data_IF_075593059522
#
_entry.id   IF_075593059522
#
_cell.length_a   1.000
_cell.length_b   1.000
_cell.length_c   1.000
_cell.angle_alpha   90.00
_cell.angle_beta   90.00
_cell.angle_gamma   90.00
#
_symmetry.space_group_name_H-M   'P 1'
#
loop_
_entity.id
_entity.type
_entity.pdbx_description
1 polymer ?
#
# COMPACT_ATOMS: atom_id res chain seq x y z
N UNK A 1 6.37 20.63 2.26
CA UNK A 1 6.50 19.25 2.53
C UNK A 1 7.13 18.67 3.94
N UNK A 2 6.24 17.73 4.05
CA UNK A 2 6.76 17.16 5.43
C UNK A 2 7.82 16.54 6.04
N UNK A 3 9.24 17.22 6.86
CA UNK A 3 10.16 16.81 7.10
C UNK A 3 10.48 15.57 6.86
N UNK A 4 9.83 14.75 7.30
CA UNK A 4 9.70 13.36 7.82
C UNK A 4 10.09 12.91 6.27
N UNK A 5 9.06 13.21 5.03
CA UNK A 5 9.44 12.60 3.49
C UNK A 5 10.62 13.21 3.09
N UNK A 6 11.22 14.50 3.60
CA UNK A 6 12.94 14.78 2.64
C UNK A 6 13.73 14.38 3.60
N UNK A 7 13.64 13.76 4.80
CA UNK A 7 14.94 12.84 5.79
C UNK A 7 14.61 11.16 5.56
N UNK A 8 13.52 10.74 4.76
CA UNK A 8 13.44 9.17 3.65
C UNK A 8 14.29 9.16 2.72
N UNK A 9 15.23 8.08 3.17
CA UNK A 9 15.99 8.25 2.05
C UNK A 9 15.16 7.60 0.91
N UNK A 10 14.43 6.85 0.54
CA UNK A 10 13.75 6.49 -1.01
C UNK A 10 13.10 7.81 -1.47
N UNK A 11 12.20 8.49 -0.92
CA UNK A 11 11.93 9.70 -1.05
C UNK A 11 12.95 10.56 -1.64
N UNK A 12 14.31 10.64 -1.20
CA UNK A 12 15.47 11.45 -1.65
C UNK A 12 15.85 10.74 -2.50
N UNK A 13 15.58 9.58 -3.15
CA UNK A 13 16.31 8.63 -3.69
C UNK A 13 15.46 8.84 -5.19
N UNK A 14 14.15 9.35 -5.05
CA UNK A 14 13.24 9.45 -6.18
C UNK A 14 13.12 10.35 -6.86
N UNK A 15 13.38 11.53 -5.86
CA UNK A 15 14.10 13.26 -6.58
C UNK A 15 14.67 13.12 -7.29
N UNK A 16 15.59 12.04 -7.49
CA UNK A 16 16.85 11.56 -8.50
C UNK A 16 15.67 11.44 -9.97
N UNK A 17 14.77 10.84 -10.25
CA UNK A 17 14.43 10.16 -11.57
C UNK A 17 13.59 10.97 -12.27
N UNK A 18 13.56 11.02 -13.59
CA UNK A 18 12.91 11.58 -14.43
C UNK A 18 10.96 12.01 -14.30
N UNK A 19 10.84 13.10 -14.62
CA UNK A 19 9.83 13.36 -14.08
C UNK A 19 8.65 12.85 -14.57
N UNK A 20 7.21 11.96 -14.76
CA UNK A 20 6.21 11.32 -15.06
C UNK A 20 5.23 12.01 -14.55
N UNK A 21 4.29 11.82 -15.40
CA UNK A 21 3.16 12.16 -15.80
C UNK A 21 2.48 11.80 -14.58
N UNK A 22 1.05 12.77 -14.03
CA UNK A 22 0.50 11.45 -12.85
C UNK A 22 -0.75 10.41 -13.31
N UNK A 23 -0.74 10.96 -14.73
CA UNK A 23 -1.99 9.52 -15.39
C UNK A 23 -0.77 8.80 -15.17
N UNK A 24 0.56 8.57 -16.02
CA UNK A 24 0.84 7.63 -15.95
C UNK A 24 1.08 6.93 -14.91
N UNK A 25 1.67 7.48 -13.72
CA UNK A 25 1.85 7.07 -12.24
C UNK A 25 0.62 6.49 -11.78
N UNK A 26 -0.33 6.71 -12.12
CA UNK A 26 -1.58 6.34 -11.58
C UNK A 26 -1.69 5.07 -12.42
N UNK A 27 -1.47 5.30 -13.41
CA UNK A 27 -1.71 3.85 -13.98
C UNK A 27 -0.88 2.77 -13.48
N UNK A 28 0.35 3.28 -13.48
CA UNK A 28 1.50 2.43 -12.80
C UNK A 28 1.38 1.95 -11.42
N UNK A 29 0.58 2.53 -10.83
CA UNK A 29 -0.03 2.09 -9.28
C UNK A 29 -1.45 1.22 -9.19
N UNK A 30 -2.10 1.06 -9.96
CA UNK A 30 -3.16 0.31 -10.36
C UNK A 30 -2.90 -1.22 -11.13
N UNK A 31 -1.59 -1.16 -11.94
CA UNK A 31 -1.17 -2.52 -12.07
C UNK A 31 -0.56 -2.98 -11.41
N UNK A 32 0.30 -2.37 -10.82
CA UNK A 32 1.27 -2.73 -9.19
C UNK A 32 -0.07 -3.93 -8.49
N UNK A 33 -0.85 -2.55 -8.38
CA UNK A 33 -2.25 -2.95 -7.17
C UNK A 33 -2.41 -4.38 -7.28
N UNK A 34 -2.77 -4.77 -9.04
CA UNK A 34 -3.33 -6.16 -9.60
C UNK A 34 -2.73 -6.71 -9.31
N UNK A 35 -0.94 -7.03 -9.84
CA UNK A 35 0.18 -7.62 -9.88
C UNK A 35 0.24 -8.35 -8.93
N UNK A 36 0.56 -6.97 -7.43
CA UNK A 36 0.64 -7.61 -5.92
C UNK A 36 -0.59 -8.62 -5.43
N UNK A 37 -1.86 -7.83 -5.65
CA UNK A 37 -3.08 -8.91 -5.50
C UNK A 37 -2.95 -10.37 -5.81
N UNK A 38 -2.16 -10.85 -7.41
CA UNK A 38 -2.37 -11.87 -8.06
C UNK A 38 -0.66 -12.42 -7.02
N UNK A 39 -0.25 -11.70 -6.46
CA UNK A 39 0.72 -12.49 -5.89
C UNK A 39 1.00 -12.88 -4.41
N UNK A 40 -0.33 -12.28 -3.89
CA UNK A 40 -0.85 -12.78 -2.13
C UNK A 40 -1.46 -13.37 -2.76
N UNK A 41 -2.26 -13.67 -3.83
CA UNK A 41 -2.96 -14.73 -3.54
C UNK A 41 -2.32 -16.22 -3.71
N UNK A 42 -1.55 -16.62 -4.66
CA UNK A 42 -0.35 -16.97 -4.71
C UNK A 42 0.07 -17.77 -3.46
N UNK A 43 1.04 -16.84 -2.28
CA UNK A 43 1.34 -16.81 -1.42
C UNK A 43 0.34 -17.27 0.08
N UNK A 44 -0.88 -16.15 0.12
CA UNK A 44 -2.19 -16.43 1.16
C UNK A 44 -2.45 -17.97 1.19
N UNK A 45 -2.71 -18.69 1.85
CA UNK A 45 -3.28 -19.93 1.82
C UNK A 45 -4.33 -20.13 1.76
N UNK A 46 -5.10 -21.65 2.21
CA UNK A 46 -7.08 -21.16 2.04
C UNK A 46 -7.56 -19.89 2.62
N UNK A 47 -7.21 -19.81 4.07
CA UNK A 47 -7.28 -19.36 5.38
C UNK A 47 -6.67 -18.18 5.38
N UNK A 48 -7.80 -16.72 5.49
CA UNK A 48 -7.17 -15.51 5.86
C UNK A 48 -8.05 -14.64 7.31
N UNK A 49 -7.67 -14.57 8.29
CA UNK A 49 -8.21 -13.55 8.92
C UNK A 49 -8.61 -11.93 8.75
N UNK A 50 -9.78 -11.27 8.61
CA UNK A 50 -9.92 -9.98 8.21
C UNK A 50 -9.87 -8.91 9.73
N UNK A 51 -9.12 -8.15 9.79
CA UNK A 51 -9.49 -7.06 10.84
C UNK A 51 -9.64 -5.68 10.07
N UNK A 52 -10.53 -4.97 11.27
CA UNK A 52 -11.17 -3.61 11.12
C UNK A 52 -10.89 -2.66 11.90
N UNK A 53 -10.02 -1.60 11.66
CA UNK A 53 -9.68 -0.68 11.94
C UNK A 53 -10.53 0.68 12.05
N UNK A 54 -11.90 0.69 12.60
CA UNK A 54 -12.34 1.85 12.53
C UNK A 54 -11.85 3.72 13.53
N UNK A 55 -12.13 4.74 12.40
CA UNK A 55 -12.01 6.25 13.46
C UNK A 55 -13.08 6.79 12.61
N UNK A 56 -13.04 8.20 13.00
CA UNK A 56 -13.58 9.31 12.78
C UNK A 56 -13.06 10.69 12.92
N UNK A 57 -13.20 11.44 11.75
CA UNK A 57 -12.36 12.63 12.37
C UNK A 57 -13.68 14.00 11.63
N UNK A 58 -14.05 14.23 12.73
CA UNK A 58 -15.01 15.31 12.42
C UNK A 58 -16.73 14.38 12.25
N UNK A 59 -16.92 14.69 11.08
CA UNK A 59 -18.28 14.06 10.78
C UNK A 59 -17.89 12.81 9.69
N UNK A 60 -17.12 12.52 9.85
CA UNK A 60 -16.19 11.35 8.40
C UNK A 60 -15.87 10.24 9.28
N UNK A 61 -16.79 8.98 8.96
CA UNK A 61 -16.59 7.74 9.49
C UNK A 61 -15.52 7.05 8.58
N UNK A 62 -14.23 6.04 9.29
CA UNK A 62 -13.14 5.89 8.11
C UNK A 62 -13.19 4.01 8.78
N UNK A 63 -13.42 3.37 8.02
CA UNK A 63 -13.06 1.84 8.51
C UNK A 63 -11.85 1.34 7.13
N UNK A 64 -10.41 1.05 8.13
CA UNK A 64 -9.15 0.09 7.62
C UNK A 64 -10.02 -1.40 7.47
N UNK A 65 -9.73 -1.80 5.72
CA UNK A 65 -9.50 -3.52 6.28
C UNK A 65 -8.55 -3.59 6.13
N UNK A 66 -8.14 -5.39 6.87
CA UNK A 66 -6.90 -5.52 6.35
C UNK A 66 -7.18 -7.05 6.34
N UNK A 67 -6.00 -7.52 5.47
CA UNK A 67 -5.89 -9.09 5.22
C UNK A 67 -5.01 -9.78 5.92
N UNK A 68 -5.23 -10.41 7.38
CA UNK A 68 -4.20 -11.17 7.90
C UNK A 68 -4.28 -12.73 7.68
N UNK A 69 -2.95 -12.83 7.47
CA UNK A 69 -2.62 -14.80 7.17
C UNK A 69 -1.18 -15.02 7.92
N UNK A 70 -1.63 -16.36 8.68
CA UNK A 70 -0.01 -16.95 8.86
C UNK A 70 0.23 -17.54 7.81
N UNK A 71 2.25 -16.80 7.75
CA UNK A 71 3.06 -17.45 7.29
C UNK A 71 3.81 -18.43 7.94
N UNK A 72 3.32 -19.57 7.73
CA UNK A 72 4.05 -21.05 8.46
C UNK A 72 5.38 -20.91 7.41
N UNK A 73 6.46 -20.49 8.69
CA UNK A 73 8.03 -21.32 8.71
C UNK A 73 8.60 -19.67 8.60
N UNK A 74 8.54 -18.83 9.66
CA UNK A 74 9.69 -18.19 10.29
C UNK A 74 9.57 -18.45 11.96
#
# INVERSE_FOLDING_TARGET
MPTTAVDNLDTRMMSKWPPISIKTLQQCMETLAKNLRAAINMKTGKSFGLMFDGWSYGSMHFVGLYSVYEVVGI
#
